data_IF_901512028827
#
_entry.id   IF_901512028827
#
_cell.length_a   1.000
_cell.length_b   1.000
_cell.length_c   1.000
_cell.angle_alpha   90.00
_cell.angle_beta   90.00
_cell.angle_gamma   90.00
#
_symmetry.space_group_name_H-M   'P 1'
#
loop_
_entity.id
_entity.type
_entity.pdbx_description
1 polymer ?
#
# COMPACT_ATOMS: atom_id res chain seq x y z
N UNK A 1 -26.84 -11.58 -21.65
CA UNK A 1 -26.00 -10.52 -22.22
C UNK A 1 -24.66 -10.40 -21.17
N UNK A 2 -23.85 -11.07 -20.51
CA UNK A 2 -22.94 -10.50 -19.67
C UNK A 2 -21.54 -10.76 -20.00
N UNK A 3 -20.86 -10.94 -21.60
CA UNK A 3 -19.61 -10.00 -21.64
C UNK A 3 -18.72 -9.15 -21.07
N UNK A 4 -19.48 -7.78 -20.40
CA UNK A 4 -19.01 -6.90 -19.68
C UNK A 4 -17.59 -6.88 -18.82
N UNK A 5 -18.30 -7.78 -17.50
CA UNK A 5 -17.49 -8.23 -16.16
C UNK A 5 -15.81 -8.98 -16.27
N UNK A 6 -16.14 -9.54 -17.55
CA UNK A 6 -14.53 -9.76 -17.67
C UNK A 6 -13.63 -9.18 -18.53
N UNK A 7 -14.47 -8.21 -19.10
CA UNK A 7 -13.51 -7.32 -19.57
C UNK A 7 -13.64 -6.28 -18.55
N UNK A 8 -14.24 -6.05 -17.48
CA UNK A 8 -13.84 -4.57 -16.64
C UNK A 8 -12.43 -5.68 -15.74
N UNK A 9 -12.78 -6.78 -15.48
CA UNK A 9 -11.46 -7.46 -14.90
C UNK A 9 -10.47 -7.12 -15.00
N UNK A 10 -10.37 -7.07 -16.47
CA UNK A 10 -8.74 -6.92 -17.04
C UNK A 10 -8.32 -6.12 -17.21
N UNK A 11 -8.70 -5.07 -16.81
CA UNK A 11 -8.07 -3.39 -16.61
C UNK A 11 -7.53 -3.18 -15.55
N UNK A 12 -5.81 -2.68 -15.88
CA UNK A 12 -5.00 -2.64 -15.18
C UNK A 12 -4.57 -2.06 -13.74
N UNK A 13 -5.86 -1.24 -14.35
CA UNK A 13 -6.90 -0.62 -12.71
C UNK A 13 -7.63 -1.51 -11.86
N UNK A 14 -8.27 -2.53 -12.23
CA UNK A 14 -8.93 -3.46 -11.59
C UNK A 14 -8.19 -4.70 -10.95
N UNK A 15 -6.97 -5.26 -11.58
CA UNK A 15 -5.83 -5.71 -11.24
C UNK A 15 -5.43 -5.48 -10.34
N UNK A 16 -4.80 -3.73 -9.59
CA UNK A 16 -4.60 -2.68 -8.88
C UNK A 16 -5.38 -2.98 -7.83
N UNK A 17 -6.47 -2.73 -7.86
CA UNK A 17 -7.21 -2.26 -7.13
C UNK A 17 -7.70 -3.94 -6.50
N UNK A 18 -7.48 -4.97 -7.02
CA UNK A 18 -7.53 -6.38 -6.32
C UNK A 18 -6.36 -6.72 -5.47
N UNK A 19 -5.31 -6.02 -5.79
CA UNK A 19 -4.20 -5.64 -4.90
C UNK A 19 -3.84 -4.68 -3.55
N UNK A 20 -4.91 -4.08 -4.26
CA UNK A 20 -4.98 -3.43 -2.97
C UNK A 20 -5.83 -3.53 -1.37
N UNK A 21 -6.77 -4.25 -2.33
CA UNK A 21 -7.87 -4.88 -1.25
C UNK A 21 -7.25 -5.77 -0.63
N UNK A 22 -6.58 -6.86 -1.21
CA UNK A 22 -5.97 -8.22 -0.58
C UNK A 22 -5.14 -7.66 0.56
N UNK A 23 -4.00 -6.58 -0.27
CA UNK A 23 -2.92 -5.74 0.79
C UNK A 23 -3.95 -5.50 2.35
N UNK A 24 -5.14 -4.56 2.17
CA UNK A 24 -6.17 -4.43 3.11
C UNK A 24 -6.05 -5.50 4.17
N UNK A 25 -6.70 -6.54 3.54
CA UNK A 25 -7.16 -7.98 4.10
C UNK A 25 -5.82 -8.25 5.35
N UNK A 26 -5.19 -8.77 4.46
CA UNK A 26 -3.70 -9.10 5.07
C UNK A 26 -3.10 -8.01 6.35
N UNK A 27 -3.17 -6.75 5.95
CA UNK A 27 -2.90 -5.69 6.94
C UNK A 27 -3.42 -5.68 8.20
N UNK A 28 -4.78 -5.61 7.87
CA UNK A 28 -5.85 -6.16 8.91
C UNK A 28 -5.52 -7.57 9.75
N UNK A 29 -5.51 -8.73 9.16
CA UNK A 29 -5.35 -9.69 9.62
C UNK A 29 -3.67 -10.12 10.46
N UNK A 30 -3.21 -9.70 9.87
CA UNK A 30 -1.86 -9.33 10.73
C UNK A 30 -1.26 -8.32 11.73
N UNK A 31 -2.66 -7.21 11.72
CA UNK A 31 -2.59 -5.98 13.12
C UNK A 31 -3.52 -7.12 14.14
N UNK A 32 -4.61 -7.97 13.54
CA UNK A 32 -5.87 -8.66 14.57
C UNK A 32 -4.57 -9.64 15.19
N UNK A 33 -3.75 -10.38 14.68
CA UNK A 33 -3.07 -11.60 15.30
C UNK A 33 -1.74 -10.84 16.54
N UNK A 34 -1.42 -9.87 16.02
CA UNK A 34 -0.68 -9.33 16.77
C UNK A 34 -1.22 -8.00 18.16
N UNK A 35 -2.60 -8.02 18.01
CA UNK A 35 -2.91 -7.59 19.17
C UNK A 35 -3.99 -8.71 19.81
N UNK A 36 -3.46 -9.98 19.97
CA UNK A 36 -4.25 -10.99 20.70
C UNK A 36 -2.58 -12.07 21.34
N UNK A 37 -1.48 -11.95 20.69
CA UNK A 37 -0.33 -12.35 21.21
C UNK A 37 0.52 -11.39 21.61
N UNK A 38 1.20 -12.10 22.62
CA UNK A 38 2.88 -11.41 23.14
C UNK A 38 4.06 -12.31 22.06
N UNK A 39 3.53 -11.64 20.95
CA UNK A 39 4.42 -12.17 20.12
C UNK A 39 5.86 -11.48 20.19
N UNK A 40 7.01 -12.43 20.11
CA UNK A 40 8.26 -11.69 19.60
C UNK A 40 8.68 -11.31 18.71
N UNK A 41 7.75 -10.56 17.86
CA UNK A 41 7.39 -9.95 16.51
C UNK A 41 6.86 -9.18 15.84
N UNK A 42 6.62 -8.76 17.38
CA UNK A 42 5.36 -7.38 17.14
C UNK A 42 5.98 -5.86 16.52
N UNK A 43 7.20 -5.45 16.59
CA UNK A 43 7.87 -4.42 16.08
C UNK A 43 8.14 -4.96 14.21
N UNK A 44 8.55 -5.97 14.07
CA UNK A 44 8.62 -6.30 12.81
C UNK A 44 7.29 -5.82 12.42
N UNK A 45 6.13 -6.99 12.55
CA UNK A 45 4.76 -6.76 12.09
C UNK A 45 4.04 -5.57 11.76
N UNK A 46 4.59 -4.69 12.67
CA UNK A 46 3.92 -3.33 12.32
C UNK A 46 4.83 -2.23 11.50
N UNK A 47 6.30 -2.64 11.32
CA UNK A 47 6.92 -2.02 9.99
C UNK A 47 6.41 -2.60 8.54
N UNK A 48 6.39 -3.69 8.71
CA UNK A 48 5.29 -4.95 7.76
C UNK A 48 4.24 -3.92 7.28
N UNK A 49 3.36 -3.66 8.34
CA UNK A 49 1.91 -2.92 7.83
C UNK A 49 2.36 -1.56 7.53
N UNK A 50 2.60 -0.74 8.07
CA UNK A 50 3.31 0.38 7.95
C UNK A 50 3.77 0.36 5.70
N UNK A 51 4.92 -0.58 5.79
CA UNK A 51 5.42 -0.73 4.63
C UNK A 51 4.45 -1.06 3.63
N UNK A 52 3.16 -1.52 4.12
CA UNK A 52 2.47 -1.82 2.93
C UNK A 52 1.30 -1.03 2.86
N UNK A 53 1.48 -0.16 3.81
CA UNK A 53 0.52 1.29 3.73
C UNK A 53 1.41 2.17 2.77
N UNK A 54 2.13 2.37 2.75
CA UNK A 54 3.49 3.39 1.91
C UNK A 54 3.34 2.39 0.39
N UNK A 55 3.24 1.19 0.26
CA UNK A 55 3.56 0.61 -1.09
C UNK A 55 1.50 1.31 -1.54
N UNK A 56 0.57 1.04 -0.92
CA UNK A 56 -0.75 1.34 -1.35
C UNK A 56 -0.70 2.40 -1.68
N UNK A 57 -0.02 3.57 -0.65
CA UNK A 57 -0.18 5.10 -1.17
C UNK A 57 0.38 5.04 -2.60
N UNK A 58 1.64 4.26 -3.14
CA UNK A 58 2.44 4.71 -4.22
C UNK A 58 0.96 4.09 -5.45
N UNK A 59 1.10 2.54 -5.02
CA UNK A 59 -0.12 2.61 -5.72
C UNK A 59 -1.46 3.27 -6.72
N UNK A 60 -1.60 3.82 -5.53
CA UNK A 60 -3.37 4.58 -5.74
C UNK A 60 -2.58 6.35 -6.29
N UNK A 61 -1.32 6.58 -6.11
CA UNK A 61 -1.24 7.17 -7.07
C UNK A 61 -0.65 7.61 -8.67
N UNK A 62 -0.09 6.41 -8.53
CA UNK A 62 0.37 5.97 -9.96
C UNK A 62 -1.01 5.54 -10.75
N UNK A 63 -1.71 4.64 -10.55
CA UNK A 63 -2.78 4.34 -11.18
C UNK A 63 -4.30 4.53 -10.63
N UNK A 64 -4.43 5.31 -9.65
CA UNK A 64 -6.03 6.10 -9.64
C UNK A 64 -5.64 7.44 -10.04
N UNK A 65 -4.71 8.00 -9.43
CA UNK A 65 -4.17 9.65 -9.82
C UNK A 65 -3.73 9.54 -11.31
N UNK A 66 -3.46 9.25 -11.86
CA UNK A 66 -2.75 9.31 -13.36
C UNK A 66 -1.70 10.26 -13.26
N UNK A 67 -0.69 10.43 -12.52
CA UNK A 67 0.65 10.24 -11.92
C UNK A 67 1.56 9.54 -13.04
N UNK A 68 1.36 8.11 -13.42
CA UNK A 68 2.17 7.68 -14.30
C UNK A 68 2.44 8.15 -15.73
N UNK A 69 1.14 8.98 -16.41
CA UNK A 69 1.19 9.80 -17.45
C UNK A 69 1.36 11.02 -16.81
N UNK A 70 1.86 11.41 -15.68
CA UNK A 70 2.85 12.84 -15.51
C UNK A 70 3.67 13.14 -15.47
N UNK A 71 4.55 14.73 -15.96
CA UNK A 71 5.74 14.40 -16.32
C UNK A 71 6.91 14.15 -14.79
N UNK A 72 7.95 13.64 -15.48
CA UNK A 72 8.95 12.85 -14.48
C UNK A 72 9.34 13.50 -13.45
N UNK A 73 9.38 15.17 -12.98
CA UNK A 73 9.70 15.65 -11.86
C UNK A 73 8.40 15.91 -11.07
N UNK A 74 6.97 15.74 -11.10
CA UNK A 74 5.96 15.42 -10.16
C UNK A 74 6.30 13.72 -10.07
N UNK A 75 6.41 13.09 -10.81
CA UNK A 75 6.41 11.75 -10.08
C UNK A 75 7.54 11.48 -9.22
N UNK A 76 8.49 12.03 -9.35
CA UNK A 76 9.91 11.62 -8.32
C UNK A 76 9.59 12.85 -7.06
N UNK A 77 8.95 13.68 -7.12
CA UNK A 77 9.00 14.18 -5.83
C UNK A 77 7.63 13.60 -4.57
N UNK A 78 6.39 12.87 -5.80
CA UNK A 78 5.66 12.06 -4.85
C UNK A 78 6.37 10.80 -4.43
N UNK A 79 7.40 10.16 -5.39
CA UNK A 79 7.92 8.85 -4.74
C UNK A 79 8.90 9.17 -3.86
N UNK A 80 9.51 10.84 -3.90
CA UNK A 80 10.65 10.94 -3.03
C UNK A 80 9.75 11.19 -1.76
N UNK A 81 8.11 11.75 -1.51
CA UNK A 81 7.48 12.28 -0.45
C UNK A 81 7.62 11.09 -0.31
N UNK A 82 6.50 10.14 -0.82
CA UNK A 82 6.29 8.83 -0.10
C UNK A 82 7.16 8.06 0.76
N UNK A 83 8.86 8.29 0.32
CA UNK A 83 9.88 7.62 0.58
C UNK A 83 10.31 8.24 2.18
N UNK A 84 10.39 9.49 2.02
CA UNK A 84 10.39 10.36 3.11
C UNK A 84 9.54 10.54 4.45
N UNK A 85 8.21 10.53 4.38
CA UNK A 85 7.26 10.21 4.78
C UNK A 85 7.45 8.75 5.68
N UNK A 86 7.55 7.40 4.91
CA UNK A 86 7.76 6.48 4.48
C UNK A 86 8.61 6.42 6.26
N UNK A 87 9.86 6.64 5.93
CA UNK A 87 11.11 6.76 6.82
C UNK A 87 10.60 6.96 8.04
N UNK A 88 10.44 8.42 8.24
CA UNK A 88 9.53 9.08 8.91
C UNK A 88 9.15 8.25 10.19
N UNK A 89 7.99 7.77 9.30
CA UNK A 89 7.47 7.20 10.38
C UNK A 89 7.23 5.55 10.94
N UNK A 90 7.89 5.01 10.17
CA UNK A 90 8.83 3.80 10.75
C UNK A 90 9.55 4.00 11.52
N UNK A 91 10.90 5.10 11.15
CA UNK A 91 11.79 5.64 12.68
C UNK A 91 10.97 5.52 13.82
N UNK A 92 10.31 6.62 13.18
CA UNK A 92 9.43 6.91 14.77
C UNK A 92 8.67 5.97 15.54
N UNK A 93 8.29 5.12 14.66
CA UNK A 93 7.55 3.76 15.53
C UNK A 93 8.24 2.91 16.32
N UNK A 94 9.93 3.03 15.56
CA UNK A 94 10.94 1.88 16.44
C UNK A 94 11.50 2.73 17.58
N UNK A 95 11.29 4.22 17.36
CA UNK A 95 11.62 4.95 18.28
C UNK A 95 10.51 4.49 20.03
N UNK A 96 9.71 4.40 19.54
CA UNK A 96 8.31 4.28 20.36
C UNK A 96 8.54 3.55 21.55
#
# INVERSE_FOLDING_TARGET
MIPTLTALARTKATAVWLVLVSATVLSWWLGFESAHGADAYRELIGVVILLVAFIKVRFIGMYFMELRDAPLPLRGLFDGYCLIVCAAVVGMYLWA
#
